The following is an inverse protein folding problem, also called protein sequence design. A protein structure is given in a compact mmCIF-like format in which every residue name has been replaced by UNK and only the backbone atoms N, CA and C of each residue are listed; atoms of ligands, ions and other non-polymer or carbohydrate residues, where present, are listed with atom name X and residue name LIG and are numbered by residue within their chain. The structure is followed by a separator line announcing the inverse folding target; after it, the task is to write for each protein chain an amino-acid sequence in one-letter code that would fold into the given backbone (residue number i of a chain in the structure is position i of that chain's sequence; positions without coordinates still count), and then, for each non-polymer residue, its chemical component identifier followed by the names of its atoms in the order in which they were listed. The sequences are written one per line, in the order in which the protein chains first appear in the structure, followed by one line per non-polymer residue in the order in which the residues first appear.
data_IF_431787495931
#
_entry.id   IF_431787495931
#
_cell.length_a   1.000
_cell.length_b   1.000
_cell.length_c   1.000
_cell.angle_alpha   90.00
_cell.angle_beta   90.00
_cell.angle_gamma   90.00
#
_symmetry.space_group_name_H-M   'P 1'
#
loop_
_entity.id
_entity.type
_entity.pdbx_description
1 polymer ?
#
# COMPACT_ATOMS: atom_id res chain seq x y z
N UNK A 1 -11.82 -5.49 -3.11
CA UNK A 1 -11.64 -4.27 -3.86
C UNK A 1 -12.38 -4.52 -5.51
N UNK A 2 -13.26 -4.08 -5.99
CA UNK A 2 -13.27 -4.02 -7.19
C UNK A 2 -13.39 -3.04 -8.11
N UNK A 3 -12.59 -2.84 -9.17
CA UNK A 3 -12.03 -1.85 -10.12
C UNK A 3 -12.17 -2.25 -11.38
N UNK A 4 -12.47 -1.15 -11.84
CA UNK A 4 -12.48 -1.15 -13.77
C UNK A 4 -11.33 -0.37 -14.41
N UNK A 5 -10.38 -1.04 -14.77
CA UNK A 5 -8.94 -0.34 -15.80
C UNK A 5 -9.40 0.02 -16.79
N UNK A 6 -8.31 1.16 -17.24
CA UNK A 6 -8.99 1.84 -18.60
C UNK A 6 -7.65 2.44 -18.96
N UNK A 7 -6.52 2.28 -19.59
CA UNK A 7 -5.81 2.44 -20.18
C UNK A 7 -5.92 4.03 -20.60
N UNK A 8 -5.12 5.04 -20.43
CA UNK A 8 -5.31 6.53 -20.85
C UNK A 8 -4.07 7.01 -21.68
N UNK A 9 -2.93 6.34 -21.29
CA UNK A 9 -1.52 6.23 -22.34
C UNK A 9 -0.82 4.99 -22.21
N UNK A 10 0.35 5.44 -22.29
CA UNK A 10 1.07 3.94 -22.63
C UNK A 10 1.64 3.92 -21.52
N UNK A 11 1.63 2.67 -21.00
CA UNK A 11 1.67 2.39 -19.62
C UNK A 11 1.42 3.04 -18.49
N UNK A 12 -0.17 3.79 -18.56
CA UNK A 12 -0.63 4.34 -17.81
C UNK A 12 -2.50 4.09 -17.67
N UNK A 13 -2.90 3.65 -16.75
CA UNK A 13 -4.60 3.21 -16.68
C UNK A 13 -4.65 4.36 -15.31
N UNK A 14 -6.35 4.95 -15.75
CA UNK A 14 -7.41 5.02 -15.24
C UNK A 14 -8.21 3.74 -14.69
N UNK A 15 -8.13 4.06 -13.14
CA UNK A 15 -8.80 3.21 -12.32
C UNK A 15 -9.85 3.52 -11.92
N UNK A 16 -11.06 3.22 -11.30
CA UNK A 16 -12.25 3.87 -10.97
C UNK A 16 -12.81 2.30 -9.97
N UNK A 17 -13.99 2.41 -8.95
CA UNK A 17 -14.41 1.23 -8.85
C UNK A 17 -14.56 1.39 -6.99
N UNK A 18 -14.67 0.75 -6.26
CA UNK A 18 -15.23 0.36 -5.15
C UNK A 18 -14.50 -0.53 -4.05
N UNK A 19 -13.99 -0.26 -2.85
CA UNK A 19 -13.55 -0.85 -1.80
C UNK A 19 -13.91 -0.91 -0.78
N UNK A 20 -13.90 -1.83 0.10
CA UNK A 20 -15.11 -2.23 1.33
C UNK A 20 -13.78 -2.50 2.21
N UNK A 21 -13.59 -2.23 3.11
CA UNK A 21 -13.02 -2.11 4.34
C UNK A 21 -13.31 -3.12 5.24
N UNK A 22 -13.48 -4.59 5.34
CA UNK A 22 -14.59 -5.06 6.41
C UNK A 22 -13.72 -5.64 7.65
N UNK A 23 -12.18 -5.61 7.40
CA UNK A 23 -11.79 -5.11 9.16
C UNK A 23 -10.51 -3.98 8.69
N UNK A 24 -10.23 -3.24 9.95
CA UNK A 24 -10.96 -3.19 11.21
C UNK A 24 -12.78 -2.61 11.13
N UNK A 25 -13.61 -3.25 12.29
CA UNK A 25 -14.84 -2.58 12.76
C UNK A 25 -14.82 -1.23 12.94
N UNK A 26 -15.88 -0.52 12.20
CA UNK A 26 -17.22 -0.82 11.63
C UNK A 26 -16.75 -0.83 9.83
N UNK A 27 -17.70 -1.38 9.69
CA UNK A 27 -17.09 -1.57 7.47
C UNK A 27 -16.95 -0.37 7.12
N UNK A 28 -16.06 -0.06 6.23
CA UNK A 28 -15.83 1.32 5.92
C UNK A 28 -16.20 0.89 3.93
N UNK A 29 -16.86 1.80 3.61
CA UNK A 29 -17.01 1.64 1.81
C UNK A 29 -16.98 2.73 1.40
N UNK A 30 -15.82 2.66 0.27
CA UNK A 30 -14.97 3.61 -0.52
C UNK A 30 -15.65 3.52 -1.88
N UNK A 31 -15.85 4.59 -2.80
CA UNK A 31 -15.38 4.87 -3.84
C UNK A 31 -14.20 5.18 -3.91
N UNK A 32 -13.57 4.63 -5.15
CA UNK A 32 -12.23 4.45 -5.39
C UNK A 32 -11.80 5.27 -7.30
N UNK A 33 -10.95 5.95 -7.04
CA UNK A 33 -10.22 6.35 -8.21
C UNK A 33 -8.97 6.35 -8.02
N UNK A 34 -8.40 5.97 -9.34
CA UNK A 34 -6.80 5.74 -9.36
C UNK A 34 -6.22 6.06 -10.66
N UNK A 35 -4.80 6.03 -10.54
CA UNK A 35 -3.75 6.25 -11.59
C UNK A 35 -2.87 5.05 -11.12
N UNK A 36 -2.94 3.76 -12.16
CA UNK A 36 -1.37 3.21 -12.06
C UNK A 36 -0.49 3.06 -13.48
N UNK A 37 0.25 2.72 -12.80
CA UNK A 37 1.05 2.79 -14.08
C UNK A 37 2.90 2.79 -13.75
N UNK A 38 3.74 2.66 -14.96
CA UNK A 38 5.06 2.42 -15.02
C UNK A 38 6.03 4.06 -15.62
N UNK A 39 5.89 4.96 -14.53
CA UNK A 39 6.90 5.95 -14.46
C UNK A 39 8.23 5.83 -15.09
N UNK A 40 8.88 7.06 -15.66
CA UNK A 40 10.33 6.62 -16.14
C UNK A 40 11.25 5.89 -15.05
N UNK A 41 11.69 5.55 -15.86
CA UNK A 41 12.50 4.90 -15.06
C UNK A 41 12.26 3.29 -14.42
N UNK A 42 11.21 2.82 -14.83
CA UNK A 42 10.84 1.61 -14.86
C UNK A 42 9.67 1.66 -13.13
N UNK A 43 9.76 2.99 -12.46
CA UNK A 43 9.21 2.73 -11.54
C UNK A 43 7.23 2.60 -11.92
N UNK A 44 6.78 1.45 -10.54
CA UNK A 44 5.58 0.97 -10.78
C UNK A 44 5.02 1.78 -9.81
N UNK A 45 3.96 2.75 -10.00
CA UNK A 45 3.48 3.67 -9.16
C UNK A 45 1.65 3.65 -9.24
N UNK A 46 1.21 3.41 -8.52
CA UNK A 46 0.14 3.58 -7.73
C UNK A 46 -0.63 4.47 -7.00
N UNK A 47 -1.04 5.54 -7.58
CA UNK A 47 -2.31 6.70 -6.55
C UNK A 47 -3.99 6.74 -7.08
N UNK A 48 -4.09 6.73 -5.80
CA UNK A 48 -5.65 6.22 -5.05
C UNK A 48 -6.30 7.27 -4.59
N UNK A 49 -7.15 8.02 -4.93
CA UNK A 49 -8.62 9.00 -3.75
C UNK A 49 -9.53 7.76 -3.80
N UNK A 50 -9.99 8.19 -2.57
CA UNK A 50 -10.82 7.43 -1.90
C UNK A 50 -12.00 8.44 -1.03
N UNK A 51 -13.23 8.16 -1.54
CA UNK A 51 -14.32 8.89 -1.09
C UNK A 51 -15.45 8.33 -0.32
N UNK A 52 -15.65 8.18 1.12
CA UNK A 52 -16.28 7.14 2.18
C UNK A 52 -17.69 7.99 3.31
N UNK A 53 -18.35 7.10 3.11
CA UNK A 53 -19.32 7.55 4.06
C UNK A 53 -18.79 8.52 5.42
N UNK A 54 -19.85 9.42 5.44
CA UNK A 54 -19.86 10.86 6.68
C UNK A 54 -18.72 11.84 5.99
N UNK A 55 -18.38 11.95 4.81
CA UNK A 55 -17.54 12.66 3.78
C UNK A 55 -16.19 12.31 4.52
N UNK A 56 -15.74 11.10 4.80
CA UNK A 56 -14.37 10.86 4.11
C UNK A 56 -13.63 10.79 3.21
N UNK A 57 -12.64 11.04 3.24
CA UNK A 57 -12.00 11.10 2.40
C UNK A 57 -10.05 10.40 2.14
N UNK A 58 -9.84 9.24 1.72
CA UNK A 58 -8.54 9.24 2.09
C UNK A 58 -7.58 9.10 0.42
N UNK A 59 -6.24 9.38 0.55
CA UNK A 59 -5.42 9.11 -0.45
C UNK A 59 -4.48 8.65 -0.28
N UNK A 60 -3.67 7.63 -1.33
CA UNK A 60 -2.87 6.23 -1.00
C UNK A 60 -1.84 6.87 -2.28
N UNK A 61 -0.45 6.81 -2.19
CA UNK A 61 0.62 6.43 -2.77
C UNK A 61 1.73 5.32 -2.65
N UNK A 62 1.88 4.68 -3.43
CA UNK A 62 2.59 3.30 -3.49
C UNK A 62 3.63 3.77 -4.77
N UNK A 63 4.84 3.58 -4.15
CA UNK A 63 5.74 3.61 -5.50
C UNK A 63 6.98 2.07 -5.35
N UNK A 64 6.78 1.37 -6.18
CA UNK A 64 7.62 0.22 -6.20
C UNK A 64 8.59 0.16 -7.37
N UNK A 65 10.13 -0.53 -6.74
CA UNK A 65 10.89 -0.54 -7.75
C UNK A 65 11.34 -1.70 -8.05
N UNK A 66 12.00 -1.98 -9.04
CA UNK A 66 12.59 -3.98 -9.40
C UNK A 66 13.89 -3.49 -9.69
N UNK A 67 14.57 -3.53 -8.94
CA UNK A 67 16.11 -3.84 -9.05
C UNK A 67 16.40 -5.03 -9.43
N UNK A 68 16.77 -5.54 -10.97
CA UNK A 68 17.29 -7.06 -11.08
C UNK A 68 19.31 -7.06 -10.77
N UNK A 69 19.36 -7.16 -9.69
CA UNK A 69 20.84 -8.10 -9.53
C UNK A 69 21.32 -8.97 -10.21
N UNK A 70 20.79 -10.12 -10.44
CA UNK A 70 20.69 -10.95 -11.60
C UNK A 70 19.54 -10.85 -11.91
N UNK A 71 19.23 -11.85 -13.61
CA UNK A 71 18.24 -12.43 -13.95
C UNK A 71 17.38 -13.24 -12.83
N UNK A 72 17.72 -13.51 -11.83
CA UNK A 72 16.87 -14.56 -10.62
C UNK A 72 17.07 -13.76 -9.59
N UNK A 73 18.19 -13.06 -8.93
CA UNK A 73 17.71 -12.27 -7.41
C UNK A 73 17.21 -10.83 -7.93
N UNK A 74 15.93 -10.29 -7.68
CA UNK A 74 15.48 -9.38 -7.46
C UNK A 74 15.15 -8.27 -6.55
N UNK A 75 15.73 -7.35 -6.12
CA UNK A 75 15.35 -6.22 -4.70
C UNK A 75 14.50 -5.51 -5.50
N UNK A 76 13.53 -5.37 -3.98
CA UNK A 76 11.96 -4.89 -4.47
C UNK A 76 11.50 -3.83 -3.23
N UNK A 77 12.48 -2.83 -3.22
CA UNK A 77 12.09 -1.64 -2.64
C UNK A 77 10.64 -0.99 -2.93
N UNK A 78 9.60 -0.83 -1.89
CA UNK A 78 8.71 -0.23 -1.50
C UNK A 78 8.28 0.73 -0.66
N UNK A 79 7.23 1.79 -1.17
CA UNK A 79 7.04 2.87 -0.09
C UNK A 79 5.73 3.36 -0.50
N UNK A 80 4.89 3.26 0.85
CA UNK A 80 3.26 3.21 0.88
C UNK A 80 2.92 4.53 1.79
N UNK A 81 2.45 5.47 0.79
CA UNK A 81 2.18 6.46 2.05
C UNK A 81 0.06 6.72 1.88
N UNK A 82 0.01 6.88 3.01
CA UNK A 82 -1.72 6.95 3.35
C UNK A 82 -2.12 8.41 3.79
N UNK A 83 -2.88 9.29 3.28
CA UNK A 83 -3.11 9.85 4.10
C UNK A 83 -5.15 10.09 3.93
N UNK A 84 -5.85 10.69 5.41
CA UNK A 84 -7.10 10.54 5.87
C UNK A 84 -7.86 12.09 5.95
N UNK A 85 -8.49 12.61 5.28
CA UNK A 85 -9.04 14.02 5.73
C UNK A 85 -9.79 14.08 7.29
N UNK A 86 -10.35 12.97 7.17
CA UNK A 86 -11.25 12.99 8.95
C UNK A 86 -10.10 11.69 9.82
N UNK A 87 -10.72 12.07 11.22
CA UNK A 87 -10.41 11.33 12.05
C UNK A 87 -11.49 9.83 12.48
N UNK A 88 -10.96 8.93 12.49
CA UNK A 88 -11.79 7.70 12.56
C UNK A 88 -11.30 6.64 13.48
N UNK A 89 -11.52 7.49 15.02
CA UNK A 89 -11.39 6.50 15.87
C UNK A 89 -11.47 4.90 16.45
N UNK A 90 -12.72 5.01 15.82
CA UNK A 90 -13.16 3.43 15.90
C UNK A 90 -12.55 2.43 14.95
N UNK A 91 -11.52 2.91 13.65
CA UNK A 91 -10.51 2.06 13.38
C UNK A 91 -9.38 2.60 13.82
N UNK A 92 -8.97 3.19 14.13
CA UNK A 92 -7.42 3.76 14.87
C UNK A 92 -6.79 4.95 14.19
N UNK A 93 -7.15 5.25 12.90
CA UNK A 93 -7.30 6.47 11.89
C UNK A 93 -7.42 7.75 12.25
N UNK A 94 -5.96 8.24 12.41
CA UNK A 94 -5.79 9.96 12.19
C UNK A 94 -5.45 10.96 11.13
N UNK A 95 -6.73 11.91 10.93
CA UNK A 95 -6.70 12.70 9.70
C UNK A 95 -5.31 13.68 9.33
N UNK A 96 -4.57 14.17 8.30
CA UNK A 96 -3.49 14.09 7.85
C UNK A 96 -2.59 12.99 7.31
N UNK A 97 -1.51 12.88 7.48
CA UNK A 97 -0.75 11.72 7.18
C UNK A 97 -0.46 11.04 8.10
N UNK A 98 -1.50 10.18 7.87
CA UNK A 98 -1.18 8.70 8.72
C UNK A 98 -0.30 8.08 9.23
N UNK A 99 0.35 7.09 8.09
CA UNK A 99 1.13 6.48 8.17
C UNK A 99 2.19 6.68 6.69
N UNK A 100 2.79 6.22 7.10
CA UNK A 100 4.17 5.80 6.14
C UNK A 100 4.79 4.29 5.90
N UNK A 101 5.09 3.47 5.47
CA UNK A 101 5.53 2.30 5.30
C UNK A 101 6.67 2.20 4.30
N UNK A 102 7.48 1.66 4.64
CA UNK A 102 8.80 1.02 3.79
C UNK A 102 9.05 -0.50 3.64
N UNK A 103 8.92 -0.85 2.61
CA UNK A 103 9.56 -2.05 2.28
C UNK A 103 10.81 -2.68 1.96
N UNK A 104 11.35 -3.67 1.96
CA UNK A 104 12.55 -4.42 1.14
C UNK A 104 12.07 -5.38 1.01
N UNK A 105 12.03 -6.24 -0.08
CA UNK A 105 11.89 -7.43 -0.26
C UNK A 105 12.94 -8.14 -1.17
N UNK A 106 14.07 -9.02 -0.92
CA UNK A 106 14.71 -9.87 -1.60
C UNK A 106 14.05 -11.10 -2.42
N UNK A 107 13.92 -11.24 -3.60
CA UNK A 107 13.37 -12.42 -4.26
C UNK A 107 14.34 -12.82 -4.76
N UNK A 108 14.15 -14.54 -4.80
CA UNK A 108 15.16 -15.46 -5.55
C UNK A 108 14.42 -16.36 -6.36
N UNK A 109 14.36 -16.45 -7.86
CA UNK A 109 13.52 -17.24 -8.29
C UNK A 109 14.72 -18.36 -9.29
N UNK A 110 14.29 -19.64 -8.28
CA UNK A 110 14.65 -20.97 -8.54
C UNK A 110 14.49 -21.20 -10.02
N UNK A 111 13.19 -21.05 -9.64
CA UNK A 111 12.59 -21.50 -11.39
C UNK A 111 11.18 -20.18 -11.31
N UNK A 112 11.36 -19.96 -12.52
CA UNK A 112 10.23 -18.78 -12.92
C UNK A 112 8.61 -19.51 -12.11
N UNK A 113 8.13 -20.26 -11.45
CA UNK A 113 7.16 -20.70 -11.10
C UNK A 113 7.47 -21.05 -9.58
N UNK A 114 8.43 -20.47 -9.14
CA UNK A 114 9.08 -20.81 -7.72
C UNK A 114 10.01 -19.93 -7.27
N UNK A 115 9.81 -18.68 -6.81
CA UNK A 115 10.49 -17.72 -6.48
C UNK A 115 10.49 -17.49 -4.71
N UNK A 116 11.16 -17.98 -3.56
CA UNK A 116 11.07 -17.82 -2.46
C UNK A 116 11.65 -15.95 -2.19
N UNK A 117 10.90 -15.46 -1.06
CA UNK A 117 11.32 -14.23 -0.62
C UNK A 117 11.07 -13.90 0.29
N UNK A 118 12.26 -12.86 1.33
CA UNK A 118 12.65 -12.67 2.23
C UNK A 118 12.22 -11.08 2.70
N UNK A 119 12.15 -10.20 3.66
CA UNK A 119 11.98 -8.54 3.45
C UNK A 119 11.83 -8.42 5.07
N UNK A 120 11.69 -7.28 4.70
CA UNK A 120 11.84 -6.06 5.89
C UNK A 120 10.91 -5.23 5.80
N UNK A 121 9.64 -4.95 6.81
CA UNK A 121 8.78 -3.84 6.71
C UNK A 121 8.60 -2.91 7.81
N UNK A 122 8.88 -1.76 7.59
CA UNK A 122 8.72 -0.56 8.64
C UNK A 122 8.13 0.32 8.38
N UNK A 123 6.77 0.55 9.42
CA UNK A 123 5.86 1.37 9.28
C UNK A 123 5.97 2.60 10.66
N UNK A 124 5.76 3.66 10.19
CA UNK A 124 5.70 4.81 10.94
C UNK A 124 4.22 5.28 10.92
N UNK A 125 3.67 5.43 12.20
CA UNK A 125 2.29 6.15 12.08
C UNK A 125 2.74 7.71 12.65
N UNK A 126 1.62 8.60 12.33
CA UNK A 126 2.20 10.02 12.20
C UNK A 126 0.63 10.24 13.12
N UNK A 127 0.76 11.74 13.42
CA UNK A 127 -0.39 12.43 14.00
C UNK A 127 -0.94 11.78 14.78
N UNK A 128 -2.29 12.25 14.73
CA UNK A 128 -3.84 11.30 15.33
C UNK A 128 -3.29 10.20 15.40
N UNK A 129 -3.00 9.37 14.18
CA UNK A 129 -2.76 7.77 14.02
C UNK A 129 -2.03 7.22 15.27
N UNK A 130 -1.02 8.07 15.56
CA UNK A 130 0.14 7.43 16.53
C UNK A 130 -0.14 7.43 17.89
N UNK A 131 -1.63 8.54 17.97
CA UNK A 131 -1.51 9.06 19.06
C UNK A 131 -2.91 8.12 19.35
N UNK A 132 -3.43 8.02 18.55
CA UNK A 132 -4.47 6.32 19.12
C UNK A 132 -3.93 5.46 18.98
N UNK A 133 -3.10 5.24 18.15
CA UNK A 133 -2.35 3.69 18.85
C UNK A 133 -1.29 3.65 20.33
N UNK A 134 -1.10 4.91 20.66
CA UNK A 134 -0.65 4.75 21.70
C UNK A 134 -1.48 5.03 22.98
N UNK A 135 -2.56 5.22 22.87
CA UNK A 135 -4.05 5.22 23.90
C UNK A 135 -4.11 3.84 23.63
N UNK A 136 -3.84 3.22 23.22
CA UNK A 136 -4.13 1.47 23.06
C UNK A 136 -3.11 0.60 23.73
N UNK A 137 -1.98 1.56 23.74
CA UNK A 137 -0.34 0.70 24.19
C UNK A 137 0.01 0.43 23.40
N UNK A 138 -0.31 0.85 22.26
CA UNK A 138 0.44 0.19 20.68
C UNK A 138 1.77 1.24 20.55
N UNK A 139 2.84 0.82 19.88
CA UNK A 139 4.15 1.78 19.81
C UNK A 139 3.54 2.14 17.94
N UNK A 140 4.12 3.37 18.06
CA UNK A 140 4.26 4.15 16.53
C UNK A 140 4.77 3.38 15.64
N UNK A 141 5.73 2.76 15.73
CA UNK A 141 7.03 2.52 14.98
C UNK A 141 6.52 0.87 15.17
N UNK A 142 6.35 0.19 13.88
CA UNK A 142 6.41 -1.39 13.89
C UNK A 142 7.49 -2.23 12.73
N UNK A 143 8.15 -2.67 13.47
CA UNK A 143 9.34 -3.65 12.36
C UNK A 143 8.82 -5.17 12.35
N UNK A 144 8.49 -5.59 10.82
CA UNK A 144 8.35 -6.10 10.31
C UNK A 144 9.17 -7.23 9.82
N UNK A 145 9.73 -8.70 9.92
CA UNK A 145 10.40 -9.49 9.12
C UNK A 145 9.25 -10.11 8.37
N UNK A 146 9.27 -10.75 7.17
CA UNK A 146 8.60 -10.75 5.88
C UNK A 146 9.63 -12.57 5.68
N UNK A 147 8.74 -13.84 5.26
CA UNK A 147 9.04 -15.01 4.41
C UNK A 147 8.01 -15.41 3.88
N UNK A 148 8.04 -15.30 2.41
CA UNK A 148 7.42 -16.16 1.82
C UNK A 148 8.09 -16.70 0.45
N UNK A 149 6.79 -17.23 -0.39
CA UNK A 149 6.71 -18.01 -1.49
C UNK A 149 5.62 -17.62 -2.22
N UNK A 150 6.27 -17.28 -3.47
CA UNK A 150 5.51 -17.23 -5.09
C UNK A 150 5.94 -18.01 -5.73
N UNK A 151 4.58 -18.82 -5.78
CA UNK A 151 4.42 -20.06 -6.75
C UNK A 151 3.41 -20.02 -7.55
N UNK A 152 3.21 -21.10 -9.02
CA UNK A 152 2.53 -21.08 -9.74
C UNK A 152 1.35 -19.91 -10.14
N UNK A 153 2.11 -19.13 -12.09
CA UNK A 153 1.19 -18.12 -12.07
C UNK A 153 0.25 -18.40 -13.61
#
# INVERSE_FOLDING_TARGET
QALYSRAIAPFWDLQIGWRGDIRPQPTRNWLALGIKGLAPYFFDIDAALFVGDSGRTSARLQAEYEFLFTQRLILVPDIEINLFGKDDRAVGIGSGLSDLELGLRLRYEIRREFAPYVGINWIHLYGDTADFARDEGRDADDFRFVFGVRAWF
#
